data_IF_468789702830
#
_entry.id   IF_468789702830
#
_cell.length_a   1.000
_cell.length_b   1.000
_cell.length_c   1.000
_cell.angle_alpha   90.00
_cell.angle_beta   90.00
_cell.angle_gamma   90.00
#
_symmetry.space_group_name_H-M   'P 1'
#
loop_
_entity.id
_entity.type
_entity.pdbx_description
1 polymer ?
#
# COMPACT_ATOMS: atom_id res chain seq x y z
N UNK A 1 22.61 2.43 -25.70
CA UNK A 1 21.45 2.48 -25.97
C UNK A 1 20.25 1.60 -25.73
N UNK A 2 20.54 0.57 -25.30
CA UNK A 2 19.57 -0.81 -24.32
C UNK A 2 19.28 -0.86 -23.50
N UNK A 3 20.09 0.03 -22.41
CA UNK A 3 19.81 -0.76 -20.71
C UNK A 3 19.13 0.99 -20.41
N UNK A 4 19.94 1.92 -20.58
CA UNK A 4 18.63 3.14 -20.31
C UNK A 4 17.71 3.14 -20.65
N UNK A 5 17.51 2.59 -22.32
CA UNK A 5 16.44 3.04 -22.83
C UNK A 5 15.01 1.58 -22.10
N UNK A 6 15.76 0.45 -21.71
CA UNK A 6 14.99 -0.11 -20.93
C UNK A 6 14.84 0.12 -19.64
N UNK A 7 15.57 0.60 -19.15
CA UNK A 7 15.22 1.12 -17.51
C UNK A 7 14.35 2.59 -17.58
N UNK A 8 14.70 3.10 -18.78
CA UNK A 8 13.32 4.53 -19.01
C UNK A 8 11.96 3.82 -19.77
N UNK A 9 12.02 2.87 -20.82
CA UNK A 9 10.81 2.33 -20.77
C UNK A 9 10.12 1.24 -20.01
N UNK A 10 10.94 0.79 -18.75
CA UNK A 10 9.83 0.21 -18.06
C UNK A 10 9.78 0.75 -16.95
N UNK A 11 10.30 2.01 -16.84
CA UNK A 11 10.12 3.29 -15.80
C UNK A 11 8.55 4.04 -16.39
N UNK A 12 8.33 4.00 -17.65
CA UNK A 12 7.42 4.62 -18.48
C UNK A 12 6.22 4.05 -18.38
N UNK A 13 6.40 2.66 -18.36
CA UNK A 13 5.43 1.04 -18.61
C UNK A 13 5.12 1.10 -17.12
N UNK A 14 5.94 1.30 -16.03
CA UNK A 14 5.73 1.32 -15.12
C UNK A 14 4.66 2.49 -14.25
N UNK A 15 4.94 3.68 -14.61
CA UNK A 15 4.44 4.74 -14.37
C UNK A 15 2.86 4.64 -15.02
N UNK A 16 2.96 4.50 -15.99
CA UNK A 16 1.17 3.61 -16.29
C UNK A 16 0.60 2.75 -16.08
N UNK A 17 1.55 1.58 -15.41
CA UNK A 17 0.98 1.03 -15.28
C UNK A 17 0.73 0.87 -13.16
N UNK A 18 1.24 2.04 -13.11
CA UNK A 18 0.89 2.57 -11.47
C UNK A 18 -0.27 2.79 -10.86
N UNK A 19 -1.35 2.40 -11.68
CA UNK A 19 -2.56 2.79 -11.01
C UNK A 19 -3.66 1.73 -11.26
N UNK A 20 -3.13 0.12 -11.37
CA UNK A 20 -4.02 -0.67 -10.72
C UNK A 20 -3.00 -1.05 -9.81
N UNK A 21 -3.15 -0.73 -8.85
CA UNK A 21 -2.83 -1.79 -7.64
C UNK A 21 -3.43 -2.87 -7.80
N UNK A 22 -3.10 -4.56 -7.21
CA UNK A 22 -3.45 -5.36 -7.43
C UNK A 22 -4.42 -5.15 -6.12
N UNK A 23 -6.18 -4.69 -6.44
CA UNK A 23 -6.39 -4.46 -5.46
C UNK A 23 -6.76 -5.85 -4.57
N UNK A 24 -6.86 -5.93 -3.24
CA UNK A 24 -7.43 -7.17 -2.80
C UNK A 24 -8.92 -6.63 -2.62
N UNK A 25 -9.77 -8.20 -3.04
CA UNK A 25 -10.62 -8.76 -3.60
C UNK A 25 -11.87 -7.70 -2.55
N UNK A 26 -12.51 -6.90 -3.52
CA UNK A 26 -13.34 -6.12 -2.50
C UNK A 26 -13.23 -4.73 -1.61
N UNK A 27 -11.85 -4.24 -1.93
CA UNK A 27 -11.66 -3.00 -1.13
C UNK A 27 -11.37 -1.76 -2.23
N UNK A 28 -12.31 -0.99 -2.34
CA UNK A 28 -11.96 0.09 -3.54
C UNK A 28 -10.77 1.29 -3.19
N UNK A 29 -9.95 1.30 -4.64
CA UNK A 29 -8.74 1.63 -4.38
C UNK A 29 -9.08 3.36 -3.74
N UNK A 30 -10.29 3.74 -4.99
CA UNK A 30 -10.12 4.79 -4.72
C UNK A 30 -10.98 5.44 -3.44
N UNK A 31 -11.62 4.82 -2.52
CA UNK A 31 -11.61 4.82 -1.20
C UNK A 31 -10.58 5.86 -0.21
N UNK A 32 -9.15 5.21 -0.61
CA UNK A 32 -8.02 4.76 0.00
C UNK A 32 -7.14 5.54 -0.38
N UNK A 33 -7.17 5.72 -1.80
CA UNK A 33 -6.21 6.60 -2.60
C UNK A 33 -6.24 8.07 -2.88
N UNK A 34 -5.80 8.76 -2.64
CA UNK A 34 -5.43 10.18 -3.01
C UNK A 34 -4.52 10.69 -3.82
N UNK A 35 -4.76 11.39 -4.97
CA UNK A 35 -4.14 11.75 -5.80
C UNK A 35 -3.21 12.76 -5.62
N UNK A 36 -3.19 13.38 -4.78
CA UNK A 36 -2.49 14.04 -3.81
C UNK A 36 -0.92 13.70 -3.38
N UNK A 37 -1.31 11.94 -3.23
CA UNK A 37 0.00 11.53 -2.73
C UNK A 37 1.00 11.54 -4.06
N UNK A 38 0.69 11.41 -5.55
CA UNK A 38 1.43 11.25 -6.46
C UNK A 38 2.68 12.78 -6.39
N UNK A 39 1.95 13.78 -6.02
CA UNK A 39 2.36 15.30 -5.95
C UNK A 39 4.17 15.43 -5.36
N UNK A 40 4.46 14.34 -4.77
CA UNK A 40 5.74 14.05 -4.58
C UNK A 40 6.55 13.24 -4.52
N UNK A 41 6.58 12.15 -5.61
CA UNK A 41 7.22 11.31 -5.82
C UNK A 41 8.28 11.27 -6.30
N UNK A 42 9.45 12.26 -5.82
CA UNK A 42 10.97 12.13 -5.96
C UNK A 42 11.57 11.09 -6.88
N UNK A 43 12.06 11.69 -7.87
CA UNK A 43 12.36 10.55 -8.44
C UNK A 43 14.16 10.15 -8.45
N UNK A 44 13.62 9.43 -7.19
CA UNK A 44 15.07 8.94 -6.52
C UNK A 44 14.29 7.12 -6.52
N UNK A 45 15.71 6.81 -7.06
CA UNK A 45 15.78 5.31 -7.46
C UNK A 45 15.36 4.29 -6.12
N UNK A 46 15.70 4.91 -5.23
CA UNK A 46 14.63 3.82 -3.64
C UNK A 46 13.54 3.91 -3.78
N UNK A 47 12.55 4.90 -4.07
CA UNK A 47 11.51 5.18 -4.33
C UNK A 47 10.73 3.74 -4.98
N UNK A 48 11.71 3.53 -6.28
CA UNK A 48 11.26 2.55 -7.81
C UNK A 48 11.70 1.56 -7.10
N UNK A 49 12.44 1.13 -6.54
CA UNK A 49 13.20 -0.28 -5.55
C UNK A 49 12.21 -0.38 -4.62
N UNK A 50 11.66 0.39 -3.76
CA UNK A 50 10.47 -0.12 -2.43
C UNK A 50 9.54 -0.15 -3.04
N UNK A 51 9.15 0.37 -3.91
CA UNK A 51 7.51 0.21 -4.50
C UNK A 51 7.38 -1.14 -5.71
N UNK A 52 8.58 -1.41 -6.08
CA UNK A 52 8.49 -2.44 -7.23
C UNK A 52 8.73 -3.89 -6.05
N UNK A 53 9.72 -3.84 -5.20
CA UNK A 53 9.85 -4.87 -4.21
C UNK A 53 8.30 -5.08 -3.62
N UNK A 54 7.38 -3.79 -3.34
CA UNK A 54 6.09 -3.99 -2.43
C UNK A 54 4.96 -4.81 -3.43
N UNK A 55 5.03 -4.18 -4.80
CA UNK A 55 4.24 -4.76 -5.92
C UNK A 55 4.62 -6.36 -6.09
N UNK A 56 6.10 -6.66 -6.18
CA UNK A 56 6.26 -8.13 -6.44
C UNK A 56 5.70 -9.00 -5.31
N UNK A 57 5.54 -8.95 -3.85
CA UNK A 57 5.41 -9.22 -2.53
C UNK A 57 3.80 -9.26 -2.49
N UNK A 58 3.26 -8.21 -3.24
CA UNK A 58 1.58 -8.12 -3.40
C UNK A 58 1.33 -9.38 -4.18
N UNK A 59 1.59 -9.25 -5.29
CA UNK A 59 1.55 -10.53 -6.47
C UNK A 59 2.06 -11.56 -6.32
N UNK A 60 2.87 -12.01 -5.94
CA UNK A 60 3.48 -13.26 -5.91
C UNK A 60 3.25 -13.80 -4.08
N UNK A 61 3.74 -13.29 -3.22
CA UNK A 61 3.42 -13.64 -1.88
C UNK A 61 2.20 -13.38 -1.18
N UNK A 62 1.38 -12.26 -0.85
CA UNK A 62 0.89 -12.19 -0.34
C UNK A 62 -0.43 -12.76 -0.73
N UNK A 63 -1.24 -13.75 -2.34
CA UNK A 63 -2.24 -14.22 -2.37
C UNK A 63 -2.30 -15.61 -1.32
N UNK A 64 -0.99 -16.06 -1.12
CA UNK A 64 -0.46 -17.35 -0.26
C UNK A 64 -1.23 -17.27 1.03
N UNK A 65 -1.13 -16.04 1.49
CA UNK A 65 -1.32 -15.57 3.08
C UNK A 65 -3.18 -15.45 3.39
N UNK A 66 -3.50 -15.10 1.88
CA UNK A 66 -4.99 -14.66 2.76
C UNK A 66 -5.45 -13.62 3.41
N UNK A 67 -6.55 -13.75 3.89
CA UNK A 67 -7.15 -12.45 4.45
C UNK A 67 -6.61 -12.49 5.49
N UNK A 68 -5.44 -11.75 6.33
CA UNK A 68 -5.36 -11.95 7.62
C UNK A 68 -4.84 -10.59 8.19
N UNK A 69 -4.59 -9.45 7.09
CA UNK A 69 -4.74 -8.12 7.98
C UNK A 69 -5.93 -7.89 8.19
N UNK A 70 -5.66 -7.11 9.22
CA UNK A 70 -6.98 -6.58 10.22
C UNK A 70 -7.64 -5.19 9.34
N UNK A 71 -6.91 -4.49 8.40
CA UNK A 71 -6.92 -3.34 8.09
C UNK A 71 -7.09 -2.95 6.81
N UNK A 72 -8.02 -1.99 6.56
CA UNK A 72 -8.23 -1.59 5.04
C UNK A 72 -7.71 -0.35 4.97
N UNK A 73 -7.02 0.17 3.85
CA UNK A 73 -6.16 -0.45 3.04
C UNK A 73 -5.52 -1.52 4.27
N UNK A 74 -4.83 -2.72 3.81
CA UNK A 74 -3.71 -3.68 3.85
C UNK A 74 -2.71 -3.07 4.29
N UNK A 75 -1.88 -3.85 5.36
CA UNK A 75 -0.64 -3.16 6.07
C UNK A 75 0.40 -3.04 4.58
N UNK A 76 0.13 -3.70 3.57
CA UNK A 76 1.04 -3.54 2.46
C UNK A 76 0.49 -2.45 0.96
N UNK A 77 -0.32 -2.38 0.83
CA UNK A 77 -1.23 -1.19 0.52
C UNK A 77 -0.65 0.29 1.52
N UNK A 78 -0.98 0.10 2.88
CA UNK A 78 -0.91 1.30 3.45
C UNK A 78 0.69 1.51 3.36
N UNK A 79 1.28 0.99 3.26
CA UNK A 79 2.79 0.99 3.09
C UNK A 79 3.33 1.83 1.63
N UNK A 80 2.83 1.08 0.84
CA UNK A 80 3.03 1.21 -0.59
C UNK A 80 2.25 2.83 -0.89
N UNK A 81 1.08 2.97 -0.33
CA UNK A 81 0.64 4.36 0.23
C UNK A 81 1.49 5.59 0.91
N UNK A 82 2.03 4.95 1.99
CA UNK A 82 2.93 5.75 2.99
C UNK A 82 4.02 6.32 2.00
N UNK A 83 4.28 5.36 1.09
CA UNK A 83 6.09 5.69 0.60
C UNK A 83 5.69 6.46 -1.09
N UNK A 84 4.51 6.41 -1.66
CA UNK A 84 4.14 7.58 -2.16
C UNK A 84 4.04 8.98 -1.47
N UNK A 85 3.59 9.14 -0.55
CA UNK A 85 2.76 10.60 -0.07
C UNK A 85 3.99 10.51 0.62
N UNK A 86 4.74 10.13 1.39
CA UNK A 86 5.92 10.61 2.48
C UNK A 86 7.31 10.37 1.92
N UNK A 87 7.58 9.87 1.06
CA UNK A 87 9.02 9.34 0.41
C UNK A 87 9.52 7.81 1.02
N UNK A 88 10.43 7.54 0.88
CA UNK A 88 11.05 5.82 0.92
C UNK A 88 10.98 5.91 2.34
N UNK A 89 11.48 6.71 3.41
CA UNK A 89 12.31 6.64 4.45
C UNK A 89 11.03 6.88 5.51
N UNK A 90 10.52 7.71 5.49
CA UNK A 90 8.86 8.10 6.65
C UNK A 90 7.67 7.08 5.85
N UNK A 91 7.65 6.89 4.71
CA UNK A 91 6.72 6.21 4.26
C UNK A 91 6.87 4.60 5.02
N UNK A 92 8.02 3.92 4.66
CA UNK A 92 8.71 3.06 5.22
C UNK A 92 8.51 2.59 6.62
N UNK A 93 9.01 3.88 7.65
CA UNK A 93 8.59 4.11 8.81
C UNK A 93 6.93 3.45 9.21
N UNK A 94 6.31 4.33 8.96
CA UNK A 94 4.90 4.39 8.89
C UNK A 94 4.11 3.13 8.21
N UNK A 95 4.83 2.08 6.90
CA UNK A 95 4.27 0.82 7.33
C UNK A 95 4.95 -0.32 8.11
N UNK A 96 6.28 0.11 8.89
CA UNK A 96 6.66 -0.92 9.63
C UNK A 96 5.78 -0.67 10.92
N UNK A 97 5.41 0.53 11.40
CA UNK A 97 4.71 0.85 12.46
C UNK A 97 2.96 0.02 12.24
N UNK A 98 2.51 0.19 11.36
CA UNK A 98 1.74 -0.26 10.85
C UNK A 98 1.41 -2.08 10.95
N UNK A 99 2.56 -2.80 10.89
CA UNK A 99 2.85 -3.85 10.72
C UNK A 99 2.48 -4.78 12.22
N UNK A 100 3.08 -3.72 13.16
CA UNK A 100 3.34 -3.61 14.36
C UNK A 100 2.25 -3.94 14.89
N UNK A 101 1.29 -2.65 14.85
CA UNK A 101 -0.18 -2.69 15.09
C UNK A 101 -1.56 -3.25 14.67
N UNK A 102 -0.55 -4.25 13.27
CA UNK A 102 -1.46 -5.24 12.96
C UNK A 102 -1.75 -6.42 13.55
N UNK A 103 -1.96 -6.64 14.42
CA UNK A 103 -2.69 -8.26 15.36
C UNK A 103 -4.27 -8.23 15.57
N UNK A 104 -4.42 -9.07 16.28
CA UNK A 104 -5.98 -8.86 16.53
C UNK A 104 -6.67 -8.45 18.00
N UNK A 105 -6.16 -7.52 18.76
CA UNK A 105 -6.30 -6.49 19.41
C UNK A 105 -6.68 -5.43 18.59
N UNK A 106 -6.05 -5.09 17.62
CA UNK A 106 -6.73 -3.82 16.94
C UNK A 106 -7.72 -3.43 17.10
N UNK A 107 -9.22 -4.04 16.90
CA UNK A 107 -10.35 -4.18 17.27
C UNK A 107 -10.87 -3.09 18.21
N UNK A 108 -10.04 -3.93 19.79
CA UNK A 108 -10.19 -3.17 20.49
C UNK A 108 -10.42 -1.45 20.79
N UNK A 109 -8.97 -0.90 20.42
CA UNK A 109 -8.72 0.60 20.15
C UNK A 109 -9.61 1.76 18.86
N UNK A 110 -10.96 0.75 18.37
CA UNK A 110 -11.57 1.49 17.91
C UNK A 110 -12.61 2.06 18.75
N UNK A 111 -12.86 3.23 18.38
CA UNK A 111 -13.52 4.70 19.30
C UNK A 111 -11.99 5.58 20.43
N UNK A 112 -10.81 5.00 19.99
CA UNK A 112 -9.77 5.64 20.73
C UNK A 112 -8.78 6.25 19.81
N UNK A 113 -8.36 5.22 19.04
CA UNK A 113 -6.91 5.21 18.32
C UNK A 113 -7.74 5.67 17.05
N UNK A 114 -8.56 4.53 16.44
CA UNK A 114 -9.19 4.48 14.73
C UNK A 114 -10.60 5.04 15.32
N UNK A 115 -11.53 5.32 13.99
CA UNK A 115 -12.39 5.92 14.10
C UNK A 115 -13.71 4.83 13.93
N UNK A 116 -13.35 4.26 13.06
CA UNK A 116 -14.29 3.37 12.35
C UNK A 116 -14.05 1.87 12.13
N UNK A 117 -14.52 0.68 11.94
CA UNK A 117 -14.63 -0.18 11.57
C UNK A 117 -15.54 -0.86 10.27
N UNK A 118 -15.31 -1.18 9.34
CA UNK A 118 -15.87 -1.19 7.77
C UNK A 118 -16.08 -2.95 7.50
N UNK A 119 -16.95 -3.16 6.83
CA UNK A 119 -17.36 -4.58 6.01
C UNK A 119 -16.90 -4.76 4.88
N UNK A 120 -15.86 -5.12 4.45
CA UNK A 120 -15.91 -4.77 2.93
C UNK A 120 -15.74 -6.66 2.61
N UNK A 121 -16.84 -6.61 1.32
CA UNK A 121 -17.53 -7.78 1.07
C UNK A 121 -16.48 -9.26 0.83
N UNK A 122 -15.16 -8.89 0.61
CA UNK A 122 -14.57 -10.17 0.44
C UNK A 122 -13.27 -10.53 1.27
N UNK A 123 -13.75 -9.40 2.68
CA UNK A 123 -12.02 -9.18 3.39
C UNK A 123 -13.11 -9.63 4.41
N UNK A 124 -14.41 -9.34 5.34
CA UNK A 124 -15.18 -9.14 6.09
C UNK A 124 -14.62 -7.77 7.01
N UNK A 125 -14.87 -7.76 8.22
CA UNK A 125 -14.57 -6.51 9.30
C UNK A 125 -13.44 -6.23 9.42
N UNK A 126 -13.04 -4.98 8.97
CA UNK A 126 -11.85 -4.22 8.58
C UNK A 126 -11.94 -2.92 9.79
N UNK A 127 -10.84 -2.48 10.19
CA UNK A 127 -9.88 -1.30 10.87
C UNK A 127 -9.73 -0.20 9.47
N UNK A 128 -10.37 0.37 9.44
CA UNK A 128 -9.70 1.99 8.73
C UNK A 128 -8.42 2.68 9.33
N UNK A 129 -7.70 2.83 8.66
CA UNK A 129 -6.51 3.94 9.16
C UNK A 129 -6.57 4.03 7.33
N UNK A 130 -5.60 5.34 7.54
CA UNK A 130 -5.73 6.17 6.22
C UNK A 130 -3.76 6.65 6.22
N UNK A 131 -2.97 6.30 5.40
CA UNK A 131 -1.61 6.47 5.41
C UNK A 131 -1.31 8.06 5.76
#
# INVERSE_FOLDING_TARGET
>A
MNLLLSLIIASTLLSDYSYEVPFEKGDTQKIYYDESYDKKLTDNSVNIILLFGLRFYQIFISPSQGEVCNFSPSCSNYMFQSIRKYGPIFGFIKGIDRLQRCNFSVRDYVGTFYDSIVLIEERGFKVIDKP
#
